data_IF_920508251018
#
_entry.id   IF_920508251018
#
_cell.length_a   1.000
_cell.length_b   1.000
_cell.length_c   1.000
_cell.angle_alpha   90.00
_cell.angle_beta   90.00
_cell.angle_gamma   90.00
#
_symmetry.space_group_name_H-M   'P 1'
#
loop_
_entity.id
_entity.type
_entity.pdbx_description
1 polymer ?
#
# COMPACT_ATOMS: atom_id res chain seq x y z
N UNK A 1 -17.68 24.51 1.66
CA UNK A 1 -15.90 24.14 2.60
C UNK A 1 -15.52 23.01 2.53
N UNK A 2 -14.62 22.83 1.44
CA UNK A 2 -13.98 21.55 1.25
C UNK A 2 -13.53 21.23 2.53
N UNK A 3 -13.68 20.42 3.16
CA UNK A 3 -12.58 19.47 4.89
C UNK A 3 -11.84 19.62 4.27
N UNK A 4 -10.78 19.81 3.64
CA UNK A 4 -9.51 19.25 4.00
C UNK A 4 -9.09 18.25 5.01
N UNK A 5 -9.65 17.61 5.59
CA UNK A 5 -9.57 16.69 6.69
C UNK A 5 -8.16 15.98 6.69
N UNK A 6 -7.03 16.46 7.40
CA UNK A 6 -5.91 16.19 7.53
C UNK A 6 -6.04 14.33 7.72
N UNK A 7 -4.96 13.83 6.64
CA UNK A 7 -4.64 12.86 6.37
C UNK A 7 -3.77 12.18 7.63
N UNK A 8 -4.62 11.24 8.34
CA UNK A 8 -4.05 10.89 9.51
C UNK A 8 -3.60 8.92 9.03
N UNK A 9 -2.91 8.07 9.47
CA UNK A 9 -2.40 7.17 9.49
C UNK A 9 -3.53 6.24 9.67
N UNK A 10 -4.76 6.52 10.68
CA UNK A 10 -5.80 5.81 10.35
C UNK A 10 -6.74 5.71 9.39
N UNK A 11 -6.77 7.22 9.10
CA UNK A 11 -7.35 7.10 7.82
C UNK A 11 -7.22 6.92 6.28
N UNK A 12 -5.61 6.77 6.23
CA UNK A 12 -5.04 6.57 5.25
C UNK A 12 -5.03 4.89 5.28
N UNK A 13 -5.00 4.17 6.40
CA UNK A 13 -5.63 2.98 6.69
C UNK A 13 -6.97 2.60 6.27
N UNK A 14 -7.89 2.92 6.51
CA UNK A 14 -9.34 2.86 6.03
C UNK A 14 -9.49 2.92 4.79
N UNK A 15 -8.55 4.12 4.05
CA UNK A 15 -9.50 4.61 2.86
C UNK A 15 -8.30 3.38 1.78
N UNK A 16 -7.29 2.79 2.04
CA UNK A 16 -6.57 2.02 1.47
C UNK A 16 -7.94 0.30 1.52
N UNK A 17 -8.48 -0.23 2.56
CA UNK A 17 -9.03 -1.10 2.99
C UNK A 17 -10.40 -0.93 2.46
N UNK A 18 -10.62 0.34 2.11
CA UNK A 18 -12.21 0.75 1.20
C UNK A 18 -11.80 0.72 0.14
N UNK A 19 -10.58 0.93 -0.58
CA UNK A 19 -10.40 1.14 -1.63
C UNK A 19 -10.18 -0.06 -2.57
N UNK A 20 -9.68 -1.09 -1.54
CA UNK A 20 -9.36 -2.72 -1.83
C UNK A 20 -10.73 -3.36 -2.16
N UNK A 21 -11.30 -3.16 -1.22
CA UNK A 21 -12.74 -3.91 -1.10
C UNK A 21 -13.69 -3.53 -2.20
N UNK A 22 -13.75 -2.26 -2.69
CA UNK A 22 -14.53 -1.54 -3.42
C UNK A 22 -14.07 -1.88 -4.96
N UNK A 23 -12.57 -1.97 -5.02
CA UNK A 23 -12.17 -2.49 -6.57
C UNK A 23 -11.94 -3.63 -6.39
N UNK A 24 -12.51 -4.76 -7.27
CA UNK A 24 -12.04 -5.74 -7.85
C UNK A 24 -10.77 -6.31 -8.24
N UNK A 25 -9.67 -6.61 -7.66
CA UNK A 25 -8.54 -7.31 -7.87
C UNK A 25 -7.21 -5.50 -7.94
N UNK A 26 -7.81 -4.40 -7.06
CA UNK A 26 -6.92 -3.53 -6.74
C UNK A 26 -5.85 -4.54 -5.45
N UNK A 27 -4.20 -4.23 -5.68
CA UNK A 27 -3.62 -4.60 -4.80
C UNK A 27 -3.41 -3.40 -4.02
N UNK A 28 -2.74 -3.96 -2.26
CA UNK A 28 -2.78 -2.82 -1.27
C UNK A 28 -1.18 -1.94 -1.93
N UNK A 29 -0.59 -2.29 -2.87
CA UNK A 29 0.41 -0.89 -3.31
C UNK A 29 -0.19 -0.39 -4.37
N UNK A 30 -1.19 -0.50 -5.01
CA UNK A 30 -1.48 0.12 -6.14
C UNK A 30 -2.98 1.01 -5.67
N UNK A 31 -3.65 0.21 -4.23
CA UNK A 31 -4.33 1.12 -3.65
C UNK A 31 -3.73 2.45 -2.59
N UNK A 32 -2.84 2.34 -2.05
CA UNK A 32 -2.10 2.52 -1.51
C UNK A 32 -1.36 3.92 -2.17
N UNK A 33 -0.90 3.74 -3.61
CA UNK A 33 0.12 4.78 -3.99
C UNK A 33 -1.38 5.58 -5.14
N UNK A 34 -2.90 5.08 -5.57
CA UNK A 34 -4.12 5.66 -5.91
C UNK A 34 -3.91 6.96 -5.36
N UNK A 35 -4.18 6.58 -3.79
CA UNK A 35 -4.86 7.61 -2.66
C UNK A 35 -3.71 8.94 -2.39
N UNK A 36 -2.60 8.75 -2.44
CA UNK A 36 -1.30 9.51 -3.19
C UNK A 36 -2.10 10.43 -4.12
N UNK A 37 -1.70 10.09 -5.00
CA UNK A 37 -2.16 10.46 -6.27
C UNK A 37 -3.35 11.25 -6.31
N UNK A 38 -4.19 11.01 -5.96
CA UNK A 38 -5.55 11.58 -5.96
C UNK A 38 -5.32 12.28 -4.92
N UNK A 39 -5.00 12.63 -4.02
CA UNK A 39 -4.95 13.83 -3.17
C UNK A 39 -4.24 15.03 -3.57
N UNK A 40 -3.16 14.24 -4.13
CA UNK A 40 -1.88 15.19 -4.47
C UNK A 40 -0.82 15.83 -3.83
N UNK A 41 -0.75 14.30 -2.71
CA UNK A 41 0.63 14.36 -1.53
C UNK A 41 1.88 13.63 -2.22
N UNK A 42 2.92 14.31 -1.72
CA UNK A 42 3.97 13.88 -2.02
C UNK A 42 4.13 12.27 -1.53
N UNK A 43 4.72 11.43 -2.54
CA UNK A 43 4.96 10.14 -1.86
C UNK A 43 6.06 9.72 -0.72
N UNK A 44 6.43 10.92 -0.77
CA UNK A 44 7.32 10.54 0.83
C UNK A 44 6.35 10.67 2.38
N UNK A 45 4.99 11.32 2.22
CA UNK A 45 4.53 11.49 2.78
C UNK A 45 3.96 9.78 3.16
N UNK A 46 3.84 8.75 2.54
CA UNK A 46 3.61 7.18 2.26
C UNK A 46 4.31 6.71 3.68
N UNK A 47 5.30 6.97 3.86
CA UNK A 47 6.27 6.01 4.86
C UNK A 47 5.55 6.75 6.31
N UNK A 48 5.29 7.84 6.19
CA UNK A 48 4.86 8.42 7.71
C UNK A 48 3.31 8.11 7.90
N UNK A 49 2.82 7.75 6.61
CA UNK A 49 1.19 7.99 6.76
C UNK A 49 0.64 6.12 7.16
N UNK A 50 1.81 5.02 6.46
CA UNK A 50 1.54 3.69 6.15
C UNK A 50 1.79 3.27 7.85
N UNK A 51 0.39 2.61 8.28
CA UNK A 51 0.86 1.59 9.38
C UNK A 51 1.67 0.18 9.32
N UNK A 52 2.46 -0.08 10.75
CA UNK A 52 3.21 -1.41 10.43
C UNK A 52 2.13 -2.34 10.03
N UNK A 53 1.20 -2.73 10.22
CA UNK A 53 -0.26 -3.75 9.30
C UNK A 53 0.28 -3.40 8.25
N UNK A 54 -0.25 -1.96 7.34
CA UNK A 54 -0.03 -2.03 6.32
C UNK A 54 1.11 -2.52 5.52
N UNK A 55 2.09 -2.06 6.31
CA UNK A 55 3.39 -2.37 5.18
C UNK A 55 3.72 -3.59 5.37
N UNK A 56 3.26 -4.42 6.20
CA UNK A 56 3.56 -5.78 6.30
C UNK A 56 2.75 -6.31 5.14
N UNK A 57 1.24 -5.98 4.86
CA UNK A 57 0.62 -6.63 3.68
C UNK A 57 1.33 -6.58 2.47
N UNK A 58 1.97 -4.56 2.35
CA UNK A 58 2.50 -4.45 1.08
C UNK A 58 3.73 -5.24 0.60
N UNK A 59 4.92 -5.63 1.92
CA UNK A 59 5.63 -6.77 1.55
C UNK A 59 5.15 -7.50 1.19
N UNK A 60 4.11 -8.20 1.97
CA UNK A 60 3.70 -9.58 1.91
C UNK A 60 3.28 -9.55 0.02
N UNK A 61 2.51 -8.78 -0.41
CA UNK A 61 2.21 -8.80 -1.83
C UNK A 61 3.33 -8.30 -2.93
N UNK A 62 4.17 -7.81 -2.19
CA UNK A 62 5.49 -7.72 -3.08
C UNK A 62 6.55 -8.38 -3.46
N UNK A 63 6.34 -9.65 -2.37
CA UNK A 63 7.06 -10.56 -2.32
C UNK A 63 6.04 -11.47 -3.62
N UNK A 64 4.90 -11.43 -3.13
CA UNK A 64 4.21 -13.10 -3.88
C UNK A 64 4.17 -12.54 -5.79
N UNK A 65 4.13 -10.85 -6.09
CA UNK A 65 4.27 -10.35 -7.19
C UNK A 65 5.84 -10.41 -7.84
N UNK A 66 6.59 -11.09 -7.21
CA UNK A 66 8.28 -10.69 -7.42
C UNK A 66 8.67 -9.08 -7.56
N UNK A 67 8.20 -8.23 -6.93
CA UNK A 67 8.36 -6.34 -6.97
C UNK A 67 9.77 -6.66 -6.64
N UNK A 68 10.14 -7.17 -4.84
CA UNK A 68 11.37 -7.49 -4.51
C UNK A 68 12.33 -8.71 -4.93
N UNK A 69 13.49 -8.11 -5.29
CA UNK A 69 14.85 -8.80 -5.15
C UNK A 69 15.23 -9.79 -4.22
N UNK A 70 14.18 -10.35 -3.45
CA UNK A 70 14.59 -11.37 -2.23
C UNK A 70 15.82 -12.28 -3.38
N UNK A 71 16.90 -12.57 -2.49
CA UNK A 71 17.96 -13.71 -2.70
C UNK A 71 17.22 -15.13 -2.50
N UNK A 72 16.37 -15.25 -3.79
CA UNK A 72 16.25 -16.67 -3.97
C UNK A 72 17.12 -17.46 -3.99
N UNK A 73 17.14 -18.19 -3.42
CA UNK A 73 18.25 -19.66 -2.71
C UNK A 73 17.63 -20.49 -4.26
N UNK A 74 18.84 -20.82 -5.91
CA UNK A 74 18.14 -21.62 -5.98
C UNK A 74 17.57 -22.72 -5.30
N UNK A 75 16.57 -23.45 -5.21
CA UNK A 75 16.02 -24.44 -4.72
C UNK A 75 16.09 -25.77 -6.12
N UNK A 76 17.03 -26.46 -5.52
CA UNK A 76 17.14 -28.06 -5.93
C UNK A 76 15.99 -28.45 -6.47
N UNK A 77 15.41 -28.71 -7.50
CA UNK A 77 14.30 -29.88 -7.38
C UNK A 77 14.64 -31.14 -7.03
N UNK A 78 13.82 -31.46 -6.06
CA UNK A 78 13.76 -32.77 -5.34
C UNK A 78 13.09 -34.13 -6.45
#
# INVERSE_FOLDING_TARGET
>A
MIEQKIMTRKRFSAAVETLVRESRGLTYIEAAAYIIQERGMDFKSLNRLLSDSLKQKIEAEAVDLNLLRTKQTNKLPV
#
